data_IF_870426466174
#
_entry.id   IF_870426466174
#
_cell.length_a   1.000
_cell.length_b   1.000
_cell.length_c   1.000
_cell.angle_alpha   90.00
_cell.angle_beta   90.00
_cell.angle_gamma   90.00
#
_symmetry.space_group_name_H-M   'P 1'
#
loop_
_entity.id
_entity.type
_entity.pdbx_description
1 polymer ?
#
# COMPACT_ATOMS: atom_id res chain seq x y z
N UNK A 1 -4.20 12.61 15.73
CA UNK A 1 -2.72 12.52 15.79
C UNK A 1 -1.66 12.90 14.81
N UNK A 2 -0.63 13.35 14.98
CA UNK A 2 0.37 13.43 13.99
C UNK A 2 1.78 12.26 14.51
N UNK A 3 2.42 11.75 13.86
CA UNK A 3 3.51 11.18 14.15
C UNK A 3 4.32 10.91 12.75
N UNK A 4 5.76 10.98 13.16
CA UNK A 4 6.34 10.61 12.10
C UNK A 4 7.31 9.63 12.64
N UNK A 5 7.60 8.67 11.99
CA UNK A 5 8.62 7.81 12.13
C UNK A 5 9.84 7.28 11.16
N UNK A 6 10.60 7.39 10.95
CA UNK A 6 11.44 6.61 10.21
C UNK A 6 11.93 5.27 10.88
N UNK A 7 11.64 3.97 9.89
CA UNK A 7 12.45 2.42 9.76
C UNK A 7 12.76 2.28 9.17
N UNK A 8 14.08 1.63 9.50
CA UNK A 8 15.31 0.91 8.59
C UNK A 8 15.79 -0.35 9.22
N UNK A 9 15.20 -1.53 8.49
CA UNK A 9 15.21 -2.37 8.97
C UNK A 9 15.55 -3.75 7.82
N UNK A 10 16.00 -4.99 8.69
CA UNK A 10 16.44 -6.13 7.49
C UNK A 10 15.66 -6.94 7.93
N UNK A 11 14.41 -7.06 7.90
CA UNK A 11 13.16 -7.87 8.83
C UNK A 11 12.70 -8.32 6.96
N UNK A 12 12.10 -9.63 7.22
CA UNK A 12 11.17 -10.14 6.41
C UNK A 12 9.94 -9.03 5.41
N UNK A 13 9.28 -8.20 7.19
CA UNK A 13 8.14 -7.47 7.26
C UNK A 13 9.25 -6.23 7.56
N UNK A 14 8.47 -4.55 6.74
CA UNK A 14 8.94 -3.54 6.98
C UNK A 14 7.45 -2.57 7.26
N UNK A 15 7.60 -1.63 8.29
CA UNK A 15 6.33 -1.21 8.41
C UNK A 15 6.47 -0.08 8.87
N UNK A 16 5.57 1.12 8.92
CA UNK A 16 5.25 2.55 9.53
C UNK A 16 4.58 2.27 10.98
N UNK A 17 3.65 1.71 10.99
CA UNK A 17 2.95 2.09 12.35
C UNK A 17 2.18 0.48 12.57
N UNK A 18 2.39 -0.74 12.41
CA UNK A 18 2.26 -1.76 12.64
C UNK A 18 2.89 -3.48 12.00
N UNK A 19 3.28 -3.77 12.49
CA UNK A 19 4.67 -4.50 11.86
C UNK A 19 4.02 -5.77 11.55
N UNK A 20 3.71 -6.69 12.44
CA UNK A 20 3.41 -7.52 11.74
C UNK A 20 2.08 -7.98 12.73
N UNK A 21 0.69 -8.23 11.75
CA UNK A 21 -0.27 -8.87 12.62
C UNK A 21 -0.47 -9.96 12.26
N UNK A 22 0.22 -10.90 13.08
CA UNK A 22 -0.12 -12.80 12.88
C UNK A 22 0.15 -13.07 13.92
N UNK A 23 -1.07 -12.55 14.86
CA UNK A 23 -1.77 -13.05 15.62
C UNK A 23 -3.55 -13.66 15.02
N UNK A 24 -3.46 -14.83 15.56
CA UNK A 24 -5.04 -15.26 15.20
C UNK A 24 -6.38 -14.55 15.44
N UNK A 25 -6.02 -13.43 14.79
CA UNK A 25 -7.09 -12.57 15.20
C UNK A 25 -8.10 -12.55 14.18
N UNK A 26 -8.88 -12.61 14.22
CA UNK A 26 -10.58 -12.44 13.17
C UNK A 26 -10.76 -11.30 12.61
N UNK A 27 -10.16 -10.26 13.01
CA UNK A 27 -10.51 -8.70 12.70
C UNK A 27 -9.29 -7.85 13.16
N UNK A 28 -8.88 -6.98 12.08
CA UNK A 28 -8.44 -5.78 12.24
C UNK A 28 -8.59 -4.27 11.77
N UNK A 29 -8.36 -3.49 12.42
CA UNK A 29 -9.01 -2.07 12.65
C UNK A 29 -7.85 -0.79 12.88
N UNK A 30 -7.49 -0.03 11.63
CA UNK A 30 -6.70 0.73 11.51
C UNK A 30 -8.17 2.00 11.67
N UNK A 31 -8.36 2.64 12.22
CA UNK A 31 -9.11 4.39 12.26
C UNK A 31 -8.78 5.46 12.55
N UNK A 32 -9.08 6.61 11.46
CA UNK A 32 -8.27 7.88 12.79
C UNK A 32 -6.77 8.47 12.46
N UNK A 33 -6.21 7.65 11.75
CA UNK A 33 -4.65 7.93 11.98
C UNK A 33 -4.62 8.99 11.20
N UNK A 34 -3.34 9.48 11.25
CA UNK A 34 -2.95 10.93 10.07
C UNK A 34 -1.33 11.08 10.31
N UNK A 35 -0.42 9.92 9.87
CA UNK A 35 1.01 10.27 9.77
C UNK A 35 2.00 10.38 8.65
N UNK A 36 2.85 11.10 8.65
CA UNK A 36 4.38 10.61 7.52
C UNK A 36 5.35 9.72 7.88
N UNK A 37 5.55 8.87 6.86
CA UNK A 37 6.55 7.58 7.50
C UNK A 37 7.63 7.57 5.87
N UNK A 38 8.65 7.55 6.47
CA UNK A 38 10.22 6.82 5.97
C UNK A 38 10.23 5.58 6.20
N UNK A 39 9.65 4.53 4.95
CA UNK A 39 9.84 3.04 5.78
C UNK A 39 11.13 2.75 4.11
N UNK A 40 12.21 1.99 4.74
CA UNK A 40 13.37 1.59 4.20
C UNK A 40 13.19 -0.05 4.32
N UNK A 41 13.67 -0.94 3.85
CA UNK A 41 14.01 -2.11 3.64
C UNK A 41 15.58 -2.60 3.01
N UNK A 42 16.57 -2.89 3.34
CA UNK A 42 17.56 -3.43 2.62
C UNK A 42 16.77 -5.02 1.77
N UNK A 43 16.45 -5.88 2.95
CA UNK A 43 16.63 -7.14 2.41
C UNK A 43 14.83 -8.20 2.72
N UNK A 44 13.71 -6.75 3.09
CA UNK A 44 12.57 -7.26 3.38
C UNK A 44 11.77 -7.13 2.19
N UNK A 45 10.47 -8.24 2.30
CA UNK A 45 9.97 -8.50 1.01
C UNK A 45 8.78 -7.83 0.99
N UNK A 46 8.14 -7.57 2.06
CA UNK A 46 6.51 -7.25 2.50
C UNK A 46 7.12 -5.83 3.15
N UNK A 47 6.26 -4.54 2.28
CA UNK A 47 6.78 -3.06 2.86
C UNK A 47 5.35 -2.56 2.81
N UNK A 48 5.05 -1.64 3.80
CA UNK A 48 3.77 -0.83 3.46
C UNK A 48 3.78 0.18 5.02
N UNK A 49 3.30 1.71 4.82
CA UNK A 49 3.20 2.53 5.80
C UNK A 49 2.37 2.36 6.74
N UNK A 50 1.41 1.27 7.02
CA UNK A 50 0.44 0.75 7.92
C UNK A 50 0.65 -0.49 7.94
N UNK A 51 1.25 -1.55 7.35
CA UNK A 51 1.73 -2.95 7.31
C UNK A 51 2.58 -3.36 6.79
N UNK A 52 3.11 -4.21 6.92
CA UNK A 52 4.13 -5.19 5.99
C UNK A 52 3.49 -5.99 5.28
N UNK A 53 2.85 -7.15 6.18
CA UNK A 53 2.12 -7.91 6.11
C UNK A 53 0.78 -8.68 6.81
N UNK A 54 -0.02 -8.11 5.87
CA UNK A 54 -1.76 -8.10 6.77
C UNK A 54 -2.34 -9.88 6.17
N UNK A 55 -2.68 -10.78 7.29
CA UNK A 55 -2.97 -11.72 7.24
C UNK A 55 -4.47 -11.79 7.81
N UNK A 56 -5.39 -11.21 8.20
CA UNK A 56 -6.41 -10.83 9.79
C UNK A 56 -7.25 -10.84 8.70
N UNK A 57 -8.39 -12.17 9.04
CA UNK A 57 -10.07 -12.73 7.77
C UNK A 57 -10.69 -11.58 7.47
N UNK A 58 -10.68 -10.27 8.54
CA UNK A 58 -11.36 -9.10 8.10
C UNK A 58 -10.89 -7.94 8.28
N UNK A 59 -9.73 -7.48 7.72
CA UNK A 59 -9.37 -6.11 8.08
C UNK A 59 -9.55 -4.93 7.34
N UNK A 60 -9.53 -3.80 7.93
CA UNK A 60 -10.21 -2.69 7.68
C UNK A 60 -9.14 -1.40 7.84
N UNK A 61 -9.36 -0.65 7.33
CA UNK A 61 -8.69 1.25 7.28
C UNK A 61 -9.44 1.70 6.94
N UNK A 62 -10.44 3.00 7.72
CA UNK A 62 -10.80 3.73 7.76
C UNK A 62 -10.71 5.40 8.30
N UNK A 63 -10.80 6.07 7.51
CA UNK A 63 -10.35 7.70 8.11
C UNK A 63 -9.06 7.74 8.28
N UNK A 64 -8.23 7.14 7.52
CA UNK A 64 -6.56 7.24 7.21
C UNK A 64 -5.72 7.84 6.45
N UNK A 65 -4.69 8.86 6.62
CA UNK A 65 -4.01 9.22 5.87
C UNK A 65 -2.70 9.47 6.19
N UNK A 66 -1.67 9.02 5.30
CA UNK A 66 -0.03 9.00 5.21
C UNK A 66 -0.17 9.83 3.89
N UNK A 67 0.74 11.15 4.38
CA UNK A 67 1.11 12.24 3.86
C UNK A 67 2.50 12.42 4.06
N UNK A 68 3.23 12.36 2.69
CA UNK A 68 4.79 12.80 3.19
C UNK A 68 5.27 11.36 3.71
N UNK A 69 6.74 11.30 2.73
CA UNK A 69 7.96 10.44 3.16
C UNK A 69 7.73 9.64 1.86
N UNK A 70 8.32 8.29 1.97
CA UNK A 70 9.38 7.56 0.95
C UNK A 70 8.96 5.86 1.61
N UNK A 71 8.71 4.90 0.58
CA UNK A 71 8.93 3.50 0.99
C UNK A 71 9.36 2.68 -0.11
N UNK A 72 10.85 2.39 0.55
CA UNK A 72 11.64 1.75 -0.38
C UNK A 72 12.02 0.44 0.06
N UNK A 73 11.99 -0.59 -1.07
CA UNK A 73 12.57 -1.29 -0.81
C UNK A 73 14.17 -1.80 -1.90
N UNK A 74 14.95 -2.21 -1.29
CA UNK A 74 16.63 -2.34 -1.91
C UNK A 74 16.51 -3.88 -2.48
N UNK A 75 15.59 -4.84 -2.08
CA UNK A 75 15.66 -6.39 -2.33
C UNK A 75 14.95 -6.71 -3.56
N UNK A 76 16.01 -7.06 -4.28
CA UNK A 76 16.36 -7.18 -5.67
C UNK A 76 15.18 -9.13 -6.16
N UNK A 77 14.65 -9.51 -5.19
CA UNK A 77 14.14 -10.35 -5.52
C UNK A 77 12.42 -10.16 -5.26
N UNK A 78 11.55 -10.75 -5.25
CA UNK A 78 10.15 -10.84 -5.41
C UNK A 78 9.97 -9.87 -3.64
N UNK A 79 8.96 -8.79 -4.12
CA UNK A 79 8.82 -7.60 -2.95
C UNK A 79 7.37 -7.41 -3.59
N UNK A 80 6.75 -6.71 -2.68
CA UNK A 80 5.73 -6.74 -2.36
C UNK A 80 5.05 -5.26 -1.24
N UNK A 81 5.29 -4.28 -2.17
CA UNK A 81 5.67 -2.94 -1.74
C UNK A 81 5.08 -1.59 -1.80
N UNK A 82 3.75 -1.58 -0.68
CA UNK A 82 2.59 -0.63 -0.68
C UNK A 82 2.77 0.62 -0.36
N UNK A 83 1.59 1.51 -0.49
CA UNK A 83 1.77 2.87 0.44
C UNK A 83 1.14 2.51 1.69
N UNK A 84 -0.25 1.98 1.43
CA UNK A 84 -0.12 1.60 3.21
C UNK A 84 -0.09 -0.12 3.15
N UNK A 85 0.21 -1.31 2.33
CA UNK A 85 0.09 -2.43 2.94
C UNK A 85 1.04 -3.49 2.12
N UNK A 86 1.95 -3.76 2.31
CA UNK A 86 2.66 -4.79 1.38
C UNK A 86 2.19 -5.65 0.87
N UNK A 87 1.58 -6.42 1.63
CA UNK A 87 1.14 -7.71 0.74
C UNK A 87 0.03 -8.04 1.85
N UNK A 88 -1.31 -8.28 1.20
CA UNK A 88 -2.62 -8.71 1.81
C UNK A 88 -3.09 -9.87 1.70
N UNK A 89 -3.46 -10.56 2.38
CA UNK A 89 -3.89 -12.31 2.10
C UNK A 89 -5.41 -12.57 2.15
N UNK A 90 -5.97 -11.37 2.96
CA UNK A 90 -7.38 -11.91 3.78
C UNK A 90 -8.07 -10.91 3.26
N UNK A 91 -9.70 -10.44 2.88
CA UNK A 91 -10.30 -9.49 2.70
C UNK A 91 -10.19 -8.62 3.43
N UNK A 92 -9.92 -7.02 2.59
CA UNK A 92 -8.96 -5.65 3.23
C UNK A 92 -10.23 -5.17 2.68
N UNK A 93 -10.75 -4.02 3.60
CA UNK A 93 -11.42 -2.74 2.80
C UNK A 93 -11.06 -2.00 3.58
N UNK A 94 -10.53 -0.64 2.81
CA UNK A 94 -10.04 0.77 2.78
C UNK A 94 -11.21 1.91 2.72
N UNK A 95 -11.59 2.72 3.68
CA UNK A 95 -12.67 3.35 3.62
C UNK A 95 -12.19 5.03 3.91
N UNK A 96 -12.95 6.07 3.43
CA UNK A 96 -12.33 7.43 3.48
C UNK A 96 -11.23 7.63 3.68
N UNK A 97 -9.97 7.10 3.20
CA UNK A 97 -8.74 7.24 3.67
C UNK A 97 -8.12 7.43 2.08
N UNK A 98 -6.67 8.40 2.35
CA UNK A 98 -5.91 9.14 1.58
C UNK A 98 -4.35 8.55 1.84
N UNK A 99 -3.71 8.37 0.12
CA UNK A 99 -2.28 8.61 0.18
C UNK A 99 -1.66 9.46 -0.38
N UNK A 100 -0.42 9.88 0.05
CA UNK A 100 0.09 11.18 -0.65
C UNK A 100 1.82 11.07 -0.85
N UNK A 101 2.43 10.24 -1.07
CA UNK A 101 4.02 9.81 -0.19
C UNK A 101 4.68 10.20 -1.69
N UNK A 102 5.73 10.26 -1.66
CA UNK A 102 6.70 11.33 -3.03
C UNK A 102 6.95 9.98 -3.75
N UNK A 103 7.29 8.99 -2.99
CA UNK A 103 8.12 7.43 -3.75
C UNK A 103 7.50 6.40 -3.18
N UNK A 104 7.29 5.57 -3.57
CA UNK A 104 7.13 3.84 -3.38
C UNK A 104 7.94 3.42 -4.64
N UNK A 105 9.12 2.63 -4.04
CA UNK A 105 9.97 1.77 -4.66
C UNK A 105 10.03 0.43 -4.49
N UNK A 106 10.26 -1.13 -5.48
CA UNK A 106 10.45 -2.15 -4.88
C UNK A 106 10.94 -2.27 -5.92
N UNK A 107 10.95 -4.04 -6.70
CA UNK A 107 11.37 -4.43 -7.23
C UNK A 107 9.98 -5.21 -7.85
N UNK A 108 9.40 -6.49 -7.27
CA UNK A 108 8.65 -7.07 -8.13
C UNK A 108 7.30 -6.24 -8.12
N UNK A 109 6.49 -6.38 -7.07
CA UNK A 109 4.84 -6.23 -7.33
C UNK A 109 5.07 -4.78 -6.22
N UNK A 110 4.42 -3.30 -6.83
CA UNK A 110 4.50 -2.04 -6.02
C UNK A 110 3.13 -1.33 -6.75
N UNK A 111 2.43 -1.02 -5.36
CA UNK A 111 1.07 -1.03 -5.10
C UNK A 111 1.03 0.89 -4.72
N UNK A 112 0.13 1.24 -5.16
CA UNK A 112 -0.12 2.88 -4.91
C UNK A 112 -0.73 2.16 -2.94
N UNK A 113 -1.70 2.12 -2.78
CA UNK A 113 -2.94 1.50 -2.14
C UNK A 113 -1.79 -0.05 -1.19
N UNK A 114 -1.67 -1.30 -1.70
CA UNK A 114 -1.68 -2.22 -1.49
C UNK A 114 -0.56 -2.58 -2.55
N UNK A 115 0.29 -3.53 -2.04
CA UNK A 115 1.87 -3.71 -2.76
C UNK A 115 1.55 -5.50 -3.59
N UNK A 116 0.64 -6.19 -3.18
CA UNK A 116 0.04 -7.10 -3.80
C UNK A 116 -1.34 -7.63 -2.76
N UNK A 117 -2.28 -8.29 -3.65
CA UNK A 117 -3.53 -8.61 -3.25
C UNK A 117 -3.78 -10.65 -3.74
N UNK A 118 -4.15 -10.68 -2.49
CA UNK A 118 -4.44 -13.01 -2.64
C UNK A 118 -5.89 -12.56 -2.73
N UNK A 119 -6.35 -12.04 -1.86
CA UNK A 119 -8.40 -11.90 -2.16
C UNK A 119 -8.75 -10.66 -2.19
N UNK A 120 -9.85 -10.17 -1.90
CA UNK A 120 -11.21 -9.40 -2.47
C UNK A 120 -10.46 -8.19 -1.70
N UNK A 121 -10.23 -7.33 -2.38
CA UNK A 121 -9.64 -5.66 -1.53
C UNK A 121 -10.90 -5.00 -2.11
N UNK A 122 -11.28 -4.10 -1.00
CA UNK A 122 -12.32 -3.10 -0.93
C UNK A 122 -12.09 -1.50 -1.09
N UNK A 123 -11.51 -0.83 -1.86
CA UNK A 123 -11.62 0.80 -1.79
C UNK A 123 -12.91 1.51 -1.87
N UNK A 124 -13.47 2.38 -1.35
CA UNK A 124 -14.45 3.36 -1.02
C UNK A 124 -14.06 4.75 -0.49
N UNK A 125 -14.67 5.49 -1.08
CA UNK A 125 -14.31 6.67 -0.86
C UNK A 125 -12.60 6.97 -0.89
N UNK A 126 -11.87 6.23 -0.98
CA UNK A 126 -10.09 6.45 -1.15
C UNK A 126 -9.54 7.16 -2.03
N UNK A 127 -8.46 7.63 -2.30
CA UNK A 127 -7.51 8.48 -2.99
C UNK A 127 -6.45 8.62 -2.40
N UNK A 128 -5.47 8.80 -3.76
CA UNK A 128 -3.56 8.59 -4.00
C UNK A 128 -3.69 9.69 -4.75
N UNK A 129 -2.56 10.61 -4.26
CA UNK A 129 -2.22 11.55 -5.07
C UNK A 129 -0.67 12.04 -5.36
N UNK A 130 -0.52 12.57 -5.79
CA UNK A 130 1.20 12.74 -6.02
C UNK A 130 2.10 11.68 -5.70
N UNK A 131 2.29 10.47 -6.23
CA UNK A 131 3.04 9.42 -5.78
C UNK A 131 4.10 8.89 -7.29
N UNK A 132 5.03 8.82 -7.16
CA UNK A 132 5.66 7.78 -7.75
C UNK A 132 5.76 6.85 -7.83
N UNK A 133 5.78 5.63 -8.73
CA UNK A 133 5.69 4.03 -8.26
C UNK A 133 7.22 3.53 -9.13
N UNK A 134 7.73 3.02 -8.74
CA UNK A 134 8.69 2.28 -9.28
C UNK A 134 8.74 0.82 -9.01
N UNK A 135 9.11 -0.36 -9.85
CA UNK A 135 9.02 -1.34 -9.78
C UNK A 135 9.01 -1.99 -11.08
N UNK A 136 8.84 -3.69 -10.93
CA UNK A 136 8.70 -4.45 -12.63
C UNK A 136 7.54 -4.66 -12.41
N UNK A 137 6.48 -4.92 -11.77
CA UNK A 137 5.00 -4.82 -11.93
C UNK A 137 4.48 -3.48 -11.24
N UNK A 138 3.43 -2.72 -11.79
CA UNK A 138 3.14 -1.14 -10.84
C UNK A 138 1.81 -1.06 -11.17
N UNK A 139 1.03 -0.14 -10.27
CA UNK A 139 -0.10 0.10 -9.99
C UNK A 139 -1.43 0.08 -9.29
N UNK A 140 -2.09 1.15 -8.49
CA UNK A 140 -2.74 1.54 -7.13
C UNK A 140 -2.92 0.46 -6.32
N UNK A 141 -2.98 -0.51 -7.58
CA UNK A 141 -3.52 -2.16 -6.11
C UNK A 141 -3.14 -3.02 -7.86
N UNK A 142 -1.87 -3.89 -6.80
CA UNK A 142 -1.21 -4.97 -7.74
C UNK A 142 -1.98 -6.67 -7.45
N UNK A 143 -2.70 -7.11 -8.08
CA UNK A 143 -3.19 -8.07 -7.29
C UNK A 143 -3.71 -9.36 -8.63
N UNK A 144 -4.04 -10.44 -7.79
CA UNK A 144 -4.30 -11.63 -8.43
C UNK A 144 -6.14 -11.93 -7.84
N UNK A 145 -6.23 -11.86 -6.52
CA UNK A 145 -7.80 -11.08 -6.56
C UNK A 145 -8.62 -10.04 -7.18
N UNK A 146 -9.87 -10.28 -6.58
CA UNK A 146 -10.75 -8.96 -7.38
C UNK A 146 -10.54 -7.82 -6.51
N UNK A 147 -10.44 -6.60 -7.04
CA UNK A 147 -10.35 -5.19 -6.82
C UNK A 147 -11.88 -4.55 -7.00
N UNK A 148 -12.36 -4.28 -6.23
CA UNK A 148 -13.79 -3.62 -6.01
C UNK A 148 -13.46 -1.31 -5.79
N UNK A 149 -13.41 -0.73 -6.74
CA UNK A 149 -13.81 0.12 -6.56
C UNK A 149 -14.82 0.97 -6.72
N UNK A 150 -15.24 1.57 -5.29
CA UNK A 150 -16.15 2.77 -5.47
C UNK A 150 -16.26 4.41 -4.90
N UNK A 151 -16.38 5.03 -5.83
CA UNK A 151 -15.90 6.58 -5.52
C UNK A 151 -14.82 6.72 -5.08
N UNK A 152 -13.63 5.72 -5.83
CA UNK A 152 -12.01 6.18 -5.49
C UNK A 152 -11.41 6.88 -6.73
N UNK A 153 -10.71 7.79 -6.28
CA UNK A 153 -9.53 8.42 -7.08
C UNK A 153 -8.51 8.16 -7.48
N UNK A 154 -7.43 8.55 -8.54
CA UNK A 154 -5.93 9.13 -8.10
C UNK A 154 -5.69 10.10 -8.85
N UNK A 155 -4.79 10.94 -8.69
CA UNK A 155 -4.31 12.54 -9.16
C UNK A 155 -3.02 12.14 -9.61
N UNK A 156 -2.29 12.86 -10.39
CA UNK A 156 -0.44 12.94 -10.38
C UNK A 156 0.19 11.54 -9.90
N UNK A 157 -0.26 10.38 -10.33
CA UNK A 157 0.64 8.78 -10.39
C UNK A 157 1.45 8.72 -11.64
N UNK A 158 3.08 8.50 -11.36
CA UNK A 158 3.83 8.56 -11.82
C UNK A 158 4.57 7.47 -11.83
N UNK A 159 4.44 6.92 -12.83
CA UNK A 159 4.51 5.15 -13.08
C UNK A 159 5.72 4.50 -13.61
N UNK A 160 6.90 4.32 -13.29
CA UNK A 160 8.06 3.37 -14.17
C UNK A 160 8.50 1.88 -13.32
N UNK A 161 7.40 1.57 -14.73
CA UNK A 161 7.28 0.12 -14.66
C UNK A 161 6.79 -0.92 -15.59
N UNK A 162 5.80 -1.81 -15.91
CA UNK A 162 4.87 -3.07 -16.65
C UNK A 162 3.34 -2.06 -15.86
N UNK A 163 2.84 -1.65 -16.15
CA UNK A 163 0.89 -2.26 -15.70
C UNK A 163 0.85 -3.58 -15.63
N UNK A 164 0.99 -4.07 -14.55
CA UNK A 164 0.41 -5.92 -14.76
C UNK A 164 -1.23 -5.39 -15.40
N UNK A 165 -1.72 -6.57 -15.95
CA UNK A 165 -2.99 -6.99 -16.61
C UNK A 165 -3.81 -6.77 -15.37
N UNK A 166 -3.87 -7.20 -14.31
CA UNK A 166 -4.33 -7.30 -13.39
C UNK A 166 -4.21 -6.11 -11.95
N UNK A 167 -3.76 -5.20 -12.44
CA UNK A 167 -3.63 -3.92 -11.54
C UNK A 167 -4.84 -3.18 -12.12
N UNK A 168 -5.42 -2.51 -11.02
CA UNK A 168 -6.35 -1.76 -10.69
C UNK A 168 -5.68 0.26 -11.18
N UNK A 169 -5.77 0.65 -11.62
CA UNK A 169 -5.72 2.14 -11.97
C UNK A 169 -6.55 3.11 -12.31
N UNK A 170 -6.85 3.76 -11.16
CA UNK A 170 -8.11 4.66 -10.74
C UNK A 170 -7.64 5.91 -11.65
N UNK A 171 -8.00 5.75 -12.88
CA UNK A 171 -7.49 6.95 -13.89
C UNK A 171 -8.62 8.00 -13.34
N UNK A 172 -7.79 9.26 -13.22
CA UNK A 172 -8.54 10.32 -13.19
C UNK A 172 -8.97 10.49 -14.77
N UNK A 173 -10.09 10.67 -15.25
CA UNK A 173 -10.50 11.16 -16.12
C UNK A 173 -10.58 12.33 -16.40
N UNK A 174 -10.12 13.38 -16.69
CA UNK A 174 -9.44 14.78 -16.44
C UNK A 174 -8.30 15.03 -18.08
N UNK A 175 -8.97 14.45 -19.26
CA UNK A 175 -7.94 14.46 -20.33
C UNK A 175 -8.95 14.36 -21.53
N UNK A 176 -9.42 15.40 -22.03
CA UNK A 176 -9.85 15.72 -23.22
C UNK A 176 -8.43 15.31 -24.34
#
# INVERSE_FOLDING_TARGET
MFVSFSIQGAYFWCFGIIGLQDVGSIYAEIVNIRTSVNVSSDSGSQIGSLFGYEYARNCSVQNTSVVGGNINSKNLNTTWVGGFIGLQDNNLTIINSSLQLTNITGYTYVGGFVGYCFQSLYLINSKIQQVRLSGSSVGIVTSSGSVYLTNSSSTQIFVNGVLKSDCAVLSNANGC
#
